data_IF_915575530018
#
_entry.id   IF_915575530018
#
_cell.length_a   1.000
_cell.length_b   1.000
_cell.length_c   1.000
_cell.angle_alpha   90.00
_cell.angle_beta   90.00
_cell.angle_gamma   90.00
#
_symmetry.space_group_name_H-M   'P 1'
#
loop_
_entity.id
_entity.type
_entity.pdbx_description
1 polymer ?
#
# COMPACT_ATOMS: atom_id res chain seq x y z
N UNK A 1 -14.64 20.42 -0.27
CA UNK A 1 -13.86 19.36 -1.10
C UNK A 1 -12.60 19.58 -0.95
N UNK A 2 -11.11 19.30 -0.31
CA UNK A 2 -10.00 19.62 -0.89
C UNK A 2 -9.47 17.88 -1.25
N UNK A 3 -8.91 17.76 -2.23
CA UNK A 3 -7.86 16.88 -2.93
C UNK A 3 -6.59 16.89 -3.38
N UNK A 4 -5.63 16.20 -2.89
CA UNK A 4 -4.20 16.44 -2.92
C UNK A 4 -3.56 14.91 -3.04
N UNK A 5 -2.59 15.27 -3.51
CA UNK A 5 -2.40 14.11 -4.07
C UNK A 5 -0.64 14.06 -4.16
N UNK A 6 0.14 13.48 -3.77
CA UNK A 6 1.67 13.55 -3.85
C UNK A 6 2.77 11.98 -3.93
N UNK A 7 3.24 11.72 -5.38
CA UNK A 7 3.90 10.61 -5.35
C UNK A 7 5.46 11.12 -5.76
N UNK A 8 6.27 10.34 -5.66
CA UNK A 8 7.55 10.01 -5.96
C UNK A 8 8.26 8.57 -5.99
N UNK A 9 9.18 8.08 -6.88
CA UNK A 9 9.62 6.92 -7.09
C UNK A 9 10.81 6.82 -5.85
N UNK A 10 10.73 6.00 -4.96
CA UNK A 10 12.03 6.09 -4.31
C UNK A 10 13.88 5.99 -4.35
N UNK A 11 13.86 5.98 -5.92
CA UNK A 11 15.02 5.72 -7.08
C UNK A 11 14.48 6.28 -8.17
N UNK A 12 14.87 7.86 -8.57
CA UNK A 12 14.84 8.54 -9.84
C UNK A 12 14.95 7.44 -10.98
N UNK A 13 15.43 6.30 -11.25
CA UNK A 13 16.21 5.81 -12.44
C UNK A 13 15.14 4.70 -12.61
N UNK A 14 14.21 4.36 -11.52
CA UNK A 14 13.04 3.20 -11.58
C UNK A 14 12.18 4.02 -11.66
N UNK A 15 10.98 3.18 -12.58
CA UNK A 15 9.96 3.62 -12.24
C UNK A 15 9.21 3.93 -11.28
N UNK A 16 8.21 4.81 -10.98
CA UNK A 16 7.77 4.17 -9.40
C UNK A 16 6.61 3.25 -9.74
N UNK A 17 6.35 2.49 -8.79
CA UNK A 17 5.55 0.88 -8.87
C UNK A 17 4.21 1.29 -8.19
N UNK A 18 3.88 2.44 -7.25
CA UNK A 18 2.96 2.80 -6.92
C UNK A 18 1.80 3.25 -7.62
N UNK A 19 0.44 3.23 -7.39
CA UNK A 19 -0.69 4.25 -8.40
C UNK A 19 -1.77 4.76 -7.16
N UNK A 20 -2.06 6.51 -8.01
CA UNK A 20 -2.78 6.87 -6.66
C UNK A 20 -3.85 7.44 -7.52
N UNK A 21 -5.61 7.28 -7.14
CA UNK A 21 -6.14 8.19 -7.75
C UNK A 21 -7.25 8.82 -7.33
N UNK A 22 -7.95 9.55 -7.62
CA UNK A 22 -9.22 10.31 -6.83
C UNK A 22 -9.93 10.37 -8.23
N UNK A 23 -11.51 9.50 -8.20
CA UNK A 23 -12.38 10.17 -9.19
C UNK A 23 -13.89 10.87 -8.54
N UNK A 24 -14.10 11.52 -8.94
CA UNK A 24 -15.31 12.75 -8.24
C UNK A 24 -16.63 12.15 -9.55
N UNK A 25 -18.16 11.90 -8.88
CA UNK A 25 -18.64 11.57 -9.95
C UNK A 25 -19.28 13.18 -10.46
N UNK A 26 -19.75 13.42 -11.79
CA UNK A 26 -20.33 15.14 -12.29
C UNK A 26 -21.14 15.55 -11.37
N UNK A 27 -22.40 14.77 -10.51
CA UNK A 27 -23.23 15.30 -9.55
C UNK A 27 -22.05 15.84 -8.02
N UNK A 28 -20.91 16.31 -8.64
CA UNK A 28 -20.70 16.55 -6.80
C UNK A 28 -20.30 16.10 -5.40
N UNK A 29 -21.25 14.92 -5.96
CA UNK A 29 -21.80 14.05 -4.85
C UNK A 29 -20.96 13.01 -4.38
N UNK A 30 -20.28 13.22 -3.16
CA UNK A 30 -19.26 11.46 -2.86
C UNK A 30 -18.22 11.32 -4.09
N UNK A 31 -17.53 10.58 -3.88
CA UNK A 31 -16.19 10.16 -4.72
C UNK A 31 -15.39 8.76 -4.60
N UNK A 32 -14.56 8.22 -5.02
CA UNK A 32 -13.41 6.99 -5.12
C UNK A 32 -11.95 7.78 -4.74
N UNK A 33 -11.58 7.39 -4.00
CA UNK A 33 -9.99 7.33 -3.47
C UNK A 33 -9.24 5.77 -3.47
N UNK A 34 -8.60 5.78 -4.59
CA UNK A 34 -7.66 4.47 -4.49
C UNK A 34 -6.07 4.67 -4.76
N UNK A 35 -5.52 3.83 -3.76
CA UNK A 35 -3.99 4.02 -3.92
C UNK A 35 -3.65 2.58 -3.81
N UNK A 36 -2.26 1.96 -4.48
CA UNK A 36 -2.07 0.78 -4.55
C UNK A 36 -0.39 1.02 -4.46
N UNK A 37 0.03 0.25 -3.92
CA UNK A 37 1.68 0.02 -3.76
C UNK A 37 2.30 -1.08 -4.19
N UNK A 38 2.98 -1.01 -5.36
CA UNK A 38 3.25 -1.94 -6.46
C UNK A 38 4.37 -2.85 -5.37
N UNK A 39 4.38 -4.33 -5.05
CA UNK A 39 5.30 -5.22 -4.63
C UNK A 39 6.33 -5.14 -5.32
N UNK A 40 7.48 -4.58 -5.48
CA UNK A 40 9.11 -5.04 -6.17
C UNK A 40 9.43 -6.59 -6.13
N UNK A 41 9.15 -6.85 -7.19
CA UNK A 41 10.10 -8.31 -7.19
C UNK A 41 11.43 -8.48 -7.65
N UNK A 42 11.62 -9.65 -6.73
CA UNK A 42 13.26 -9.77 -6.83
C UNK A 42 13.97 -10.09 -8.19
N UNK A 43 15.49 -10.06 -8.68
CA UNK A 43 15.92 -9.75 -9.80
C UNK A 43 16.13 -11.15 -10.38
N UNK A 44 15.04 -11.96 -10.11
CA UNK A 44 14.79 -13.60 -10.81
C UNK A 44 13.10 -13.59 -11.80
N UNK A 45 13.26 -14.57 -12.35
CA UNK A 45 11.76 -14.90 -12.92
C UNK A 45 10.47 -14.82 -12.35
N UNK A 46 9.61 -14.25 -12.77
CA UNK A 46 8.57 -13.49 -12.10
C UNK A 46 7.04 -14.45 -12.69
N UNK A 47 7.48 -14.81 -13.85
CA UNK A 47 6.43 -15.68 -14.33
C UNK A 47 5.76 -14.76 -15.43
N UNK A 48 5.85 -13.72 -15.50
CA UNK A 48 5.27 -12.36 -15.73
C UNK A 48 6.05 -11.49 -16.54
N UNK A 49 5.75 -10.73 -18.07
CA UNK A 49 6.13 -10.26 -18.83
C UNK A 49 5.80 -8.63 -18.88
N UNK A 50 5.14 -8.10 -18.07
CA UNK A 50 4.92 -6.92 -17.80
C UNK A 50 5.22 -6.72 -16.40
N UNK A 51 5.60 -5.06 -16.18
CA UNK A 51 6.27 -4.89 -15.06
C UNK A 51 5.51 -4.16 -14.11
N UNK A 52 5.66 -4.07 -12.56
CA UNK A 52 4.78 -3.94 -11.80
C UNK A 52 4.06 -2.79 -12.14
N UNK A 53 4.35 -1.19 -12.76
CA UNK A 53 3.85 -0.34 -12.81
C UNK A 53 2.75 -0.37 -13.79
N UNK A 54 2.85 -1.55 -14.52
CA UNK A 54 1.85 -2.04 -15.68
C UNK A 54 0.26 -2.32 -14.92
N UNK A 55 1.07 -3.34 -13.77
CA UNK A 55 0.10 -4.01 -12.92
C UNK A 55 -0.45 -3.01 -12.24
N UNK A 56 -0.51 -2.13 -11.24
CA UNK A 56 -1.11 -1.45 -10.50
C UNK A 56 -1.75 -0.19 -11.46
N UNK A 57 -1.29 0.44 -12.23
CA UNK A 57 -1.78 1.33 -13.29
C UNK A 57 -3.36 0.23 -13.84
N UNK A 58 -3.25 -1.15 -13.98
CA UNK A 58 -4.62 -1.88 -14.49
C UNK A 58 -5.52 -2.06 -13.08
N UNK A 59 -4.70 -2.32 -12.40
CA UNK A 59 -5.68 -3.31 -11.10
C UNK A 59 -6.40 -1.76 -10.85
N UNK A 60 -5.84 -0.74 -10.47
CA UNK A 60 -5.78 0.94 -9.70
C UNK A 60 -7.05 1.24 -10.66
N UNK A 61 -6.92 1.19 -11.97
CA UNK A 61 -7.79 1.68 -13.14
C UNK A 61 -9.68 1.09 -12.99
N UNK A 62 -9.16 -0.12 -13.12
CA UNK A 62 -10.31 -1.05 -12.78
C UNK A 62 -11.33 -0.49 -11.29
N UNK A 63 -10.47 -0.76 -10.49
CA UNK A 63 -10.75 -0.85 -9.10
C UNK A 63 -11.76 0.54 -8.54
N UNK A 64 -10.89 1.69 -9.14
CA UNK A 64 -11.38 2.96 -9.73
C UNK A 64 -12.99 2.98 -10.33
N UNK A 65 -12.93 2.52 -11.66
CA UNK A 65 -13.85 2.26 -12.51
C UNK A 65 -15.18 1.64 -11.64
N UNK A 66 -15.10 0.38 -11.20
CA UNK A 66 -15.96 -0.28 -10.51
C UNK A 66 -16.30 0.06 -9.46
N UNK A 67 -15.24 0.83 -8.18
CA UNK A 67 -16.24 1.59 -6.84
C UNK A 67 -16.83 2.62 -7.29
N UNK A 68 -16.66 3.48 -8.06
CA UNK A 68 -17.31 4.27 -8.27
C UNK A 68 -18.38 4.34 -9.55
N UNK A 69 -18.45 3.40 -10.35
CA UNK A 69 -19.80 3.09 -11.08
C UNK A 69 -20.91 2.34 -10.65
N UNK A 70 -20.13 1.40 -10.30
CA UNK A 70 -21.25 0.14 -9.43
C UNK A 70 -21.09 0.23 -7.72
N UNK A 71 -22.46 1.32 -7.48
CA UNK A 71 -22.73 1.68 -6.28
C UNK A 71 -22.96 0.16 -5.35
N UNK A 72 -23.87 -0.55 -5.85
CA UNK A 72 -24.53 -1.66 -5.29
C UNK A 72 -23.38 -2.87 -5.29
N UNK A 73 -22.07 -3.12 -5.63
CA UNK A 73 -21.38 -3.63 -5.29
C UNK A 73 -19.93 -3.36 -4.61
N UNK A 74 -19.83 -3.84 -3.39
CA UNK A 74 -18.96 -3.79 -2.03
C UNK A 74 -17.93 -3.47 -2.50
N UNK A 75 -16.59 -2.87 -1.69
CA UNK A 75 -15.25 -2.59 -1.78
C UNK A 75 -14.74 -4.20 -2.34
N UNK A 76 -14.85 -5.09 -1.19
CA UNK A 76 -14.21 -6.21 -1.53
C UNK A 76 -14.56 -6.93 -3.18
N UNK A 77 -15.73 -6.50 -3.52
CA UNK A 77 -16.18 -7.70 -5.12
C UNK A 77 -15.95 -6.44 -5.79
N UNK A 78 -15.73 -5.50 -5.89
CA UNK A 78 -14.81 -4.05 -6.84
C UNK A 78 -13.72 -4.28 -6.84
N UNK A 79 -12.61 -4.88 -5.43
CA UNK A 79 -10.87 -5.29 -5.79
C UNK A 79 -11.15 -6.74 -6.18
N UNK A 80 -11.96 -7.84 -6.38
CA UNK A 80 -11.82 -9.53 -6.62
C UNK A 80 -12.33 -9.25 -8.17
N UNK A 81 -13.27 -8.37 -8.48
CA UNK A 81 -13.28 -7.93 -10.24
C UNK A 81 -12.27 -6.98 -10.74
N UNK A 82 -11.79 -6.17 -10.07
CA UNK A 82 -10.72 -5.92 -10.68
C UNK A 82 -9.45 -6.63 -10.66
N UNK A 83 -9.25 -7.62 -9.72
CA UNK A 83 -8.25 -8.45 -9.97
C UNK A 83 -8.18 -9.39 -11.14
N UNK A 84 -9.48 -9.85 -11.22
CA UNK A 84 -10.52 -10.83 -12.33
C UNK A 84 -10.20 -10.34 -13.78
N UNK A 85 -10.52 -9.24 -13.56
CA UNK A 85 -10.29 -7.94 -15.37
C UNK A 85 -8.95 -8.04 -15.33
N UNK A 86 -7.86 -7.71 -14.65
CA UNK A 86 -5.91 -7.18 -14.79
C UNK A 86 -5.80 -9.14 -14.85
N UNK A 87 -5.89 -9.84 -13.94
CA UNK A 87 -5.69 -11.37 -14.81
C UNK A 87 -6.08 -11.90 -16.15
N UNK A 88 -7.16 -11.56 -16.89
CA UNK A 88 -7.93 -11.76 -18.01
C UNK A 88 -6.53 -11.58 -19.16
N UNK A 89 -6.06 -9.75 -18.79
CA UNK A 89 -5.71 -9.35 -19.68
C UNK A 89 -4.74 -9.81 -20.11
N UNK A 90 -3.74 -10.31 -18.92
CA UNK A 90 -2.01 -10.91 -19.34
C UNK A 90 -2.22 -12.55 -19.28
N UNK A 91 -3.54 -12.92 -18.99
CA UNK A 91 -3.39 -14.59 -19.08
C UNK A 91 -2.82 -15.43 -19.73
N UNK A 92 -2.36 -15.19 -20.97
CA UNK A 92 -2.45 -15.13 -22.77
C UNK A 92 -0.83 -15.37 -22.73
N UNK A 93 -0.32 -14.48 -22.15
CA UNK A 93 1.71 -14.33 -22.14
C UNK A 93 2.47 -13.84 -20.46
N UNK A 94 1.79 -14.83 -19.75
CA UNK A 94 1.99 -15.03 -18.39
C UNK A 94 1.38 -16.13 -17.54
N UNK A 95 2.45 -16.81 -17.24
CA UNK A 95 2.35 -17.89 -16.07
C UNK A 95 1.85 -17.10 -14.77
N UNK A 96 0.62 -17.02 -14.78
CA UNK A 96 -0.57 -16.34 -13.40
C UNK A 96 -0.64 -17.24 -12.08
N UNK A 97 0.07 -18.46 -12.30
CA UNK A 97 0.17 -19.29 -11.33
C UNK A 97 1.66 -19.10 -10.16
N UNK A 98 2.74 -18.45 -10.79
CA UNK A 98 3.83 -17.85 -10.77
C UNK A 98 3.71 -16.94 -9.13
N UNK A 99 4.19 -17.38 -8.28
CA UNK A 99 4.33 -16.83 -6.81
C UNK A 99 4.45 -15.31 -7.42
N UNK A 100 5.11 -14.82 -7.98
CA UNK A 100 5.92 -14.24 -8.27
C UNK A 100 5.09 -13.08 -9.15
N UNK A 101 4.05 -13.31 -9.74
CA UNK A 101 3.51 -12.35 -10.77
C UNK A 101 3.71 -11.05 -9.92
N UNK A 102 3.30 -9.69 -10.76
CA UNK A 102 2.98 -8.64 -10.13
C UNK A 102 1.94 -8.33 -8.96
N UNK A 103 2.28 -8.06 -8.02
CA UNK A 103 1.23 -7.58 -7.16
C UNK A 103 1.64 -6.11 -6.72
N UNK A 104 0.29 -6.26 -5.78
CA UNK A 104 0.22 -4.34 -5.04
C UNK A 104 -0.41 -4.95 -4.12
N UNK A 105 -0.20 -4.14 -2.23
CA UNK A 105 -1.11 -3.31 -1.42
C UNK A 105 -2.34 -3.13 -2.34
N UNK A 106 -3.34 -2.82 -1.35
CA UNK A 106 -4.55 -1.84 -1.83
C UNK A 106 -5.12 -1.20 -0.95
N UNK A 107 -5.24 0.33 -0.54
CA UNK A 107 -6.27 1.13 -0.03
C UNK A 107 -7.17 1.53 -1.27
N UNK A 108 -8.46 1.49 -0.51
CA UNK A 108 -10.02 1.97 -1.67
C UNK A 108 -10.56 2.86 0.06
N UNK A 109 -11.25 3.82 -0.88
CA UNK A 109 -11.97 4.44 0.05
C UNK A 109 -13.03 4.81 -1.00
N UNK A 110 -14.36 4.69 -0.68
CA UNK A 110 -15.50 5.46 -1.11
C UNK A 110 -16.54 5.80 -0.45
N UNK A 111 -16.76 7.45 -0.32
CA UNK A 111 -17.78 8.18 -0.18
C UNK A 111 -19.44 8.50 -0.51
N UNK A 112 -20.14 8.77 0.38
CA UNK A 112 -21.35 9.48 -0.57
C UNK A 112 -21.82 10.66 0.36
N UNK A 113 -22.89 11.11 0.11
CA UNK A 113 -23.59 11.98 1.03
C UNK A 113 -24.04 11.65 2.43
N UNK A 114 -23.90 10.01 2.30
CA UNK A 114 -24.75 9.39 3.94
C UNK A 114 -23.28 8.83 4.63
N UNK A 115 -22.54 8.02 3.61
CA UNK A 115 -21.66 7.09 4.09
C UNK A 115 -19.89 7.22 3.28
N UNK A 116 -19.37 6.32 4.25
CA UNK A 116 -17.76 6.18 4.08
C UNK A 116 -17.15 4.67 4.20
N UNK A 117 -17.05 4.24 2.79
CA UNK A 117 -16.36 3.35 3.17
C UNK A 117 -15.14 2.76 2.91
N UNK A 118 -14.64 2.27 3.57
CA UNK A 118 -13.10 1.94 2.84
C UNK A 118 -12.51 0.15 2.67
N UNK A 119 -11.39 -0.13 2.60
CA UNK A 119 -10.60 -1.26 2.22
C UNK A 119 -9.38 -0.85 2.05
N UNK A 120 -8.61 -2.03 2.90
CA UNK A 120 -7.24 -2.29 3.44
C UNK A 120 -6.83 -2.98 3.08
N UNK A 121 -5.56 -4.02 2.43
CA UNK A 121 -5.06 -5.32 1.73
C UNK A 121 -3.50 -4.97 2.04
N UNK A 122 -2.85 -5.39 3.00
CA UNK A 122 -1.87 -5.82 3.30
C UNK A 122 -1.22 -4.02 3.77
N UNK A 123 0.10 -3.72 3.90
CA UNK A 123 0.68 -2.71 4.55
C UNK A 123 0.67 -1.54 4.05
N UNK A 124 -0.31 -0.68 3.35
CA UNK A 124 -0.57 0.70 2.91
C UNK A 124 -1.70 0.80 3.93
N UNK A 125 -1.40 2.56 4.30
CA UNK A 125 -2.62 2.76 5.38
C UNK A 125 -3.34 3.61 5.10
N UNK A 126 -4.52 3.99 5.53
CA UNK A 126 -5.74 4.79 5.30
C UNK A 126 -5.65 5.16 7.07
N UNK A 127 -5.42 6.55 7.42
CA UNK A 127 -5.90 7.40 8.15
C UNK A 127 -7.61 8.10 7.94
N UNK A 128 -8.19 7.79 9.04
CA UNK A 128 -9.47 8.26 8.98
C UNK A 128 -9.27 9.32 10.18
N UNK A 129 -9.60 10.61 9.34
CA UNK A 129 -9.71 11.67 10.70
C UNK A 129 -11.06 12.14 11.30
N UNK A 130 -11.46 12.19 12.16
CA UNK A 130 -12.79 12.29 12.81
C UNK A 130 -13.07 13.80 13.16
N UNK A 131 -14.40 14.30 13.09
CA UNK A 131 -14.36 16.19 13.30
C UNK A 131 -14.05 16.49 15.25
N UNK A 132 -14.00 15.66 15.79
CA UNK A 132 -13.27 15.46 17.08
C UNK A 132 -12.21 16.35 17.13
N UNK A 133 -11.04 15.74 15.62
CA UNK A 133 -10.19 15.46 15.97
C UNK A 133 -9.04 13.88 16.00
N UNK A 134 -9.75 13.25 16.30
CA UNK A 134 -9.41 11.86 16.90
C UNK A 134 -8.83 10.78 15.29
N UNK A 135 -7.90 10.72 15.37
CA UNK A 135 -7.14 10.02 13.90
C UNK A 135 -6.83 8.77 14.33
N UNK A 136 -8.03 7.72 13.36
CA UNK A 136 -8.08 6.01 13.75
C UNK A 136 -6.95 5.74 12.09
N UNK A 137 -6.00 4.95 12.60
CA UNK A 137 -5.40 4.43 11.23
C UNK A 137 -6.58 3.17 11.20
N UNK A 138 -6.43 2.83 9.98
CA UNK A 138 -6.91 1.70 9.28
C UNK A 138 -5.59 0.79 8.24
N UNK A 139 -5.61 -0.22 9.26
CA UNK A 139 -4.17 -0.73 9.18
C UNK A 139 -4.53 -2.95 8.90
N UNK A 140 -3.71 -3.23 7.94
CA UNK A 140 -3.78 -4.82 7.82
C UNK A 140 -2.44 -5.46 8.38
N UNK A 141 -2.40 -5.94 10.06
CA UNK A 141 -0.92 -5.87 11.03
C UNK A 141 -1.05 -7.37 10.30
N UNK A 142 -1.22 -7.98 9.69
CA UNK A 142 -0.67 -9.26 9.39
C UNK A 142 0.86 -9.92 8.92
N UNK A 143 1.58 -8.43 8.19
CA UNK A 143 2.55 -8.27 7.90
C UNK A 143 3.60 -8.12 9.04
N UNK A 144 3.39 -7.98 10.02
CA UNK A 144 3.95 -7.37 11.51
C UNK A 144 3.94 -8.74 12.31
N UNK A 145 2.60 -9.68 12.02
CA UNK A 145 2.12 -10.93 12.91
C UNK A 145 3.12 -12.10 12.55
N UNK A 146 3.88 -12.01 11.51
CA UNK A 146 4.52 -13.10 10.67
C UNK A 146 5.49 -14.32 12.18
N UNK A 147 5.11 -15.31 11.80
CA UNK A 147 5.20 -16.00 12.80
C UNK A 147 6.93 -16.44 13.11
N UNK A 148 6.60 -16.72 14.87
CA UNK A 148 8.32 -16.21 15.20
C UNK A 148 9.10 -16.69 14.64
N UNK A 149 9.26 -17.85 13.66
CA UNK A 149 10.84 -18.20 13.18
C UNK A 149 11.39 -17.33 11.57
N UNK A 150 10.22 -16.93 11.42
CA UNK A 150 10.37 -15.86 10.37
C UNK A 150 11.12 -14.48 11.14
N UNK A 151 10.23 -14.25 12.20
CA UNK A 151 10.96 -12.66 12.89
C UNK A 151 12.37 -12.87 13.19
N UNK A 152 12.46 -14.28 13.93
CA UNK A 152 14.47 -14.64 14.56
C UNK A 152 14.89 -14.75 13.11
N UNK A 153 14.59 -14.82 11.09
CA UNK A 153 15.64 -15.04 10.40
C UNK A 153 15.49 -13.54 10.18
N UNK A 154 14.17 -12.79 10.04
CA UNK A 154 15.09 -10.97 10.18
C UNK A 154 15.78 -10.41 11.39
N UNK A 155 15.81 -10.98 12.42
CA UNK A 155 16.38 -10.69 13.29
C UNK A 155 18.08 -10.85 13.63
N UNK A 156 18.33 -12.56 12.74
CA UNK A 156 19.51 -12.84 11.78
C UNK A 156 20.17 -12.07 10.81
N UNK A 157 19.25 -11.26 9.60
CA UNK A 157 19.91 -10.59 8.88
C UNK A 157 20.49 -9.19 9.49
N UNK A 158 19.23 -8.50 10.28
CA UNK A 158 20.11 -7.57 11.28
C UNK A 158 21.41 -7.33 12.05
N UNK A 159 21.51 -8.55 12.34
CA UNK A 159 22.64 -8.79 13.25
C UNK A 159 23.96 -8.85 12.34
N UNK A 160 24.02 -9.48 11.26
CA UNK A 160 24.99 -9.44 10.50
C UNK A 160 25.37 -8.27 9.52
N UNK A 161 26.83 -8.13 9.77
CA UNK A 161 27.72 -7.02 8.85
C UNK A 161 27.06 -6.66 7.65
N UNK A 162 26.62 -5.45 7.09
CA UNK A 162 26.26 -4.98 5.71
C UNK A 162 27.45 -5.16 4.91
N UNK A 163 27.36 -6.09 3.69
CA UNK A 163 27.67 -6.17 2.66
C UNK A 163 28.93 -7.74 2.74
N UNK A 164 28.39 -8.42 3.88
CA UNK A 164 28.86 -9.81 4.24
C UNK A 164 27.82 -10.81 3.32
N UNK A 165 28.70 -12.24 2.75
CA UNK A 165 28.07 -13.02 2.32
C UNK A 165 27.16 -13.67 3.11
N UNK A 166 27.66 -13.95 4.38
CA UNK A 166 26.41 -14.65 5.34
C UNK A 166 25.40 -13.19 5.28
N UNK A 167 25.49 -12.21 5.35
CA UNK A 167 24.32 -11.38 5.59
C UNK A 167 23.08 -11.95 4.12
N UNK A 168 23.72 -12.10 3.13
CA UNK A 168 23.34 -11.78 1.27
C UNK A 168 22.91 -13.29 1.57
N UNK A 169 23.11 -14.71 2.36
CA UNK A 169 22.78 -15.64 2.67
C UNK A 169 21.65 -15.43 3.54
N UNK A 170 21.81 -15.09 4.23
CA UNK A 170 19.98 -15.16 5.83
C UNK A 170 19.36 -14.02 5.41
N UNK A 171 19.49 -13.01 4.14
CA UNK A 171 18.32 -11.97 3.96
C UNK A 171 17.66 -12.91 2.18
N UNK A 172 18.29 -13.95 2.00
CA UNK A 172 17.72 -14.60 0.69
C UNK A 172 16.85 -15.80 0.98
N UNK A 173 17.22 -16.32 2.82
CA UNK A 173 16.05 -17.24 3.28
C UNK A 173 14.95 -16.67 4.14
N UNK A 174 15.43 -15.78 4.76
CA UNK A 174 14.34 -14.79 4.75
C UNK A 174 13.32 -14.24 4.01
N UNK A 175 14.02 -13.40 3.41
CA UNK A 175 12.67 -13.36 1.61
C UNK A 175 12.15 -14.52 1.60
N UNK A 176 12.17 -15.50 1.39
CA UNK A 176 11.66 -16.88 0.84
C UNK A 176 10.96 -17.51 1.92
N UNK A 177 11.25 -17.12 2.79
CA UNK A 177 10.47 -17.38 3.99
C UNK A 177 9.00 -16.59 4.09
N UNK A 178 9.68 -15.38 3.72
CA UNK A 178 8.38 -14.31 3.72
C UNK A 178 7.60 -14.45 2.44
N UNK A 179 8.18 -14.82 1.36
CA UNK A 179 7.29 -14.85 0.44
C UNK A 179 6.49 -16.32 0.19
N UNK A 180 6.87 -17.38 0.88
CA UNK A 180 6.19 -18.64 1.32
C UNK A 180 4.50 -18.67 1.99
N UNK A 181 4.82 -17.35 2.51
CA UNK A 181 3.71 -16.83 3.65
C UNK A 181 2.60 -15.56 2.94
N UNK A 182 2.91 -15.08 1.57
CA UNK A 182 2.14 -14.45 0.88
C UNK A 182 1.11 -14.94 0.34
N UNK A 183 0.09 -14.65 0.27
CA UNK A 183 -1.38 -15.19 0.00
C UNK A 183 -1.95 -16.47 0.64
N UNK A 184 -1.37 -16.79 1.29
CA UNK A 184 -1.27 -18.71 2.10
C UNK A 184 -1.98 -17.93 3.36
N UNK A 185 -2.41 -19.23 3.99
CA UNK A 185 -3.49 -19.25 5.29
C UNK A 185 -2.15 -18.90 6.45
N UNK A 186 -2.65 -18.62 7.69
CA UNK A 186 -1.49 -17.64 8.46
C UNK A 186 -0.60 -16.76 8.11
N UNK A 187 -0.43 -16.33 7.10
CA UNK A 187 0.65 -15.18 6.64
C UNK A 187 -0.42 -13.83 5.92
N UNK A 188 -0.34 -13.04 4.92
CA UNK A 188 -0.58 -11.97 4.80
C UNK A 188 -1.13 -11.68 3.14
N UNK A 189 -1.61 -11.36 2.76
CA UNK A 189 -2.41 -11.50 1.97
C UNK A 189 -1.90 -9.44 0.82
N UNK A 190 -2.00 -9.72 -0.38
CA UNK A 190 -1.47 -8.76 -1.63
C UNK A 190 -2.61 -9.00 -2.81
N UNK A 191 -3.00 -8.30 -3.32
CA UNK A 191 -3.60 -8.14 -4.67
C UNK A 191 -2.89 -8.82 -5.88
N UNK A 192 -2.99 -10.02 -6.20
CA UNK A 192 -2.31 -10.58 -7.37
C UNK A 192 -3.23 -11.52 -8.76
N UNK A 193 -2.97 -12.74 -8.78
CA UNK A 193 -4.02 -12.76 -9.70
C UNK A 193 -5.08 -13.84 -9.04
N UNK A 194 -5.09 -14.12 -8.53
CA UNK A 194 -6.53 -14.95 -7.36
C UNK A 194 -7.45 -13.46 -6.82
N UNK A 195 -8.35 -13.60 -7.24
CA UNK A 195 -9.19 -12.34 -6.75
C UNK A 195 -10.42 -13.11 -5.34
N UNK A 196 -9.57 -14.27 -4.84
CA UNK A 196 -9.99 -14.59 -3.35
C UNK A 196 -9.62 -13.66 -2.40
N UNK A 197 -8.34 -13.06 -2.29
CA UNK A 197 -7.69 -12.60 -1.48
C UNK A 197 -8.57 -10.79 -1.40
N UNK A 198 -9.35 -10.33 -2.22
CA UNK A 198 -10.10 -9.55 -1.90
C UNK A 198 -11.16 -9.39 -0.70
N UNK A 199 -11.61 -11.15 -0.49
CA UNK A 199 -12.23 -10.72 1.20
C UNK A 199 -11.37 -11.37 2.68
N UNK A 200 -10.24 -11.12 2.16
CA UNK A 200 -8.73 -11.18 2.87
C UNK A 200 -8.96 -9.67 3.71
N UNK A 201 -9.09 -8.44 3.01
CA UNK A 201 -9.32 -7.21 2.95
C UNK A 201 -9.84 -6.99 4.47
N UNK A 202 -8.99 -5.88 5.12
CA UNK A 202 -9.69 -5.29 6.81
C UNK A 202 -10.66 -3.85 5.67
N UNK A 203 -12.09 -4.03 6.18
CA UNK A 203 -12.77 -3.22 5.50
C UNK A 203 -13.54 -2.90 6.91
N UNK A 204 -14.53 -1.43 6.62
CA UNK A 204 -15.55 -0.55 7.32
C UNK A 204 -16.61 0.24 6.72
N UNK A 205 -17.21 0.82 7.60
CA UNK A 205 -18.13 1.86 7.18
C UNK A 205 -18.50 2.87 8.40
N UNK A 206 -18.62 3.99 8.18
CA UNK A 206 -18.52 5.06 9.00
C UNK A 206 -20.19 6.08 8.75
N UNK A 207 -20.77 6.70 9.14
CA UNK A 207 -21.53 7.69 8.98
C UNK A 207 -20.37 8.69 8.48
N UNK A 208 -20.72 9.68 6.84
CA UNK A 208 -20.52 10.51 6.32
C UNK A 208 -20.02 12.04 7.27
N UNK A 209 -21.27 11.96 8.38
CA UNK A 209 -20.85 13.41 9.22
C UNK A 209 -19.56 13.18 10.26
N UNK A 210 -19.45 11.94 10.28
CA UNK A 210 -18.36 11.63 11.42
C UNK A 210 -16.64 12.04 10.79
N UNK A 211 -16.74 11.58 9.66
CA UNK A 211 -15.59 12.38 8.93
C UNK A 211 -15.24 12.89 8.56
N UNK A 212 -13.92 13.62 8.75
CA UNK A 212 -13.64 15.32 8.45
C UNK A 212 -12.48 15.27 7.32
N UNK A 213 -11.63 14.07 7.26
CA UNK A 213 -10.62 13.75 6.10
C UNK A 213 -10.45 12.59 6.00
N UNK A 214 -9.78 11.79 5.03
CA UNK A 214 -9.55 10.14 4.79
C UNK A 214 -7.80 10.85 4.20
N UNK A 215 -6.92 10.35 4.67
CA UNK A 215 -5.28 10.40 4.05
C UNK A 215 -4.77 8.74 3.79
N UNK A 216 -4.52 8.44 2.58
CA UNK A 216 -4.09 7.22 2.19
C UNK A 216 -2.52 7.35 2.20
N UNK A 217 -2.10 6.19 2.68
CA UNK A 217 -0.13 6.13 2.55
C UNK A 217 0.00 5.15 1.76
N UNK A 218 1.20 4.82 0.64
CA UNK A 218 2.12 3.73 1.12
C UNK A 218 3.21 3.37 1.83
N UNK A 219 3.56 2.22 2.11
CA UNK A 219 4.48 1.82 3.21
C UNK A 219 5.89 3.11 2.80
N UNK A 220 6.05 3.57 2.13
CA UNK A 220 7.20 4.85 1.66
C UNK A 220 7.10 5.86 2.56
N UNK A 221 5.62 6.16 2.15
CA UNK A 221 5.11 7.12 2.83
C UNK A 221 5.02 7.07 4.77
N UNK A 222 4.22 5.97 5.10
CA UNK A 222 4.06 5.57 6.29
C UNK A 222 5.60 5.41 7.00
N UNK A 223 6.39 5.42 6.48
CA UNK A 223 7.79 5.29 7.08
C UNK A 223 8.05 6.42 8.22
N UNK A 224 7.46 7.16 7.85
CA UNK A 224 8.02 8.57 8.75
C UNK A 224 7.22 8.27 10.47
N UNK A 225 5.76 7.23 10.09
CA UNK A 225 5.37 6.92 11.75
C UNK A 225 6.07 5.38 12.09
N UNK A 226 6.33 4.75 10.84
CA UNK A 226 6.18 3.37 11.24
C UNK A 226 7.79 3.10 11.64
N UNK A 227 8.96 3.54 10.39
CA UNK A 227 9.99 3.14 10.75
C UNK A 227 11.29 4.43 11.36
N UNK A 228 10.71 5.61 10.92
CA UNK A 228 11.34 6.87 11.82
C UNK A 228 11.14 7.30 13.10
N UNK A 229 9.44 6.74 13.32
CA UNK A 229 8.70 7.53 14.90
C UNK A 229 8.92 8.94 15.12
N UNK A 230 8.61 9.60 13.75
CA UNK A 230 8.74 11.09 14.04
C UNK A 230 7.71 11.36 14.76
N UNK A 231 6.90 10.49 14.93
CA UNK A 231 5.42 11.15 15.63
C UNK A 231 4.30 9.87 15.56
N UNK A 232 2.98 10.54 16.12
CA UNK A 232 2.05 9.23 15.84
C UNK A 232 1.30 9.52 14.85
N UNK A 233 0.12 8.80 14.85
CA UNK A 233 -0.90 8.68 12.88
C UNK A 233 -1.60 10.23 13.20
N UNK A 234 -1.66 11.01 14.45
CA UNK A 234 -2.22 11.54 14.84
C UNK A 234 -1.50 13.30 14.28
N UNK A 235 0.03 12.92 14.49
CA UNK A 235 0.96 14.03 14.26
C UNK A 235 1.29 13.84 12.34
N UNK A 236 0.92 12.67 12.07
CA UNK A 236 1.31 12.29 10.26
C UNK A 236 0.15 12.83 9.52
N UNK A 237 -1.48 13.10 10.11
CA UNK A 237 -2.12 13.35 9.43
C UNK A 237 -2.00 15.02 9.73
N UNK A 238 -1.29 15.74 10.81
CA UNK A 238 -1.93 17.19 11.08
C UNK A 238 -0.32 17.93 10.03
N UNK A 239 0.82 16.60 10.46
CA UNK A 239 1.54 17.16 8.76
C UNK A 239 0.62 17.61 7.67
N UNK A 240 0.02 16.27 7.14
CA UNK A 240 -0.36 16.29 5.52
C UNK A 240 -1.42 17.70 5.75
N UNK A 241 -1.88 17.55 7.11
CA UNK A 241 -2.75 18.67 6.65
C UNK A 241 -2.74 20.08 6.57
N UNK A 242 -1.24 20.44 6.98
CA UNK A 242 -0.66 22.02 7.15
C UNK A 242 0.45 21.71 5.96
N UNK A 243 1.14 20.80 6.24
CA UNK A 243 2.22 21.19 4.42
C UNK A 243 1.86 20.52 3.01
N UNK A 244 0.30 19.67 3.15
CA UNK A 244 0.40 18.32 1.97
C UNK A 244 1.03 17.47 2.18
N UNK A 245 0.87 16.60 1.16
CA UNK A 245 0.91 15.24 0.58
C UNK A 245 2.99 15.52 0.40
N UNK A 246 3.04 16.58 -0.21
CA UNK A 246 4.43 16.65 -0.44
C UNK A 246 5.48 16.51 1.17
N UNK A 247 4.63 17.94 1.57
CA UNK A 247 5.50 17.99 2.79
C UNK A 247 5.95 16.74 3.55
N UNK A 248 4.65 15.96 3.93
CA UNK A 248 5.21 14.85 4.40
C UNK A 248 6.10 13.74 3.71
N UNK A 249 6.03 13.70 1.99
CA UNK A 249 7.18 13.17 1.40
C UNK A 249 8.35 13.80 1.98
N UNK A 250 8.54 14.89 1.35
CA UNK A 250 9.88 15.50 1.62
C UNK A 250 10.64 15.32 3.11
N UNK A 251 9.93 15.00 3.91
CA UNK A 251 10.04 15.03 5.56
C UNK A 251 10.51 13.61 5.14
N UNK A 252 9.57 12.65 4.88
CA UNK A 252 10.90 10.46 4.71
C UNK A 252 11.98 11.05 4.05
N UNK A 253 12.13 11.72 2.68
CA UNK A 253 13.53 11.88 2.06
C UNK A 253 14.35 12.41 2.64
N UNK A 254 14.12 13.57 3.87
CA UNK A 254 14.72 14.12 4.44
C UNK A 254 15.56 12.94 5.44
N UNK A 255 14.69 12.16 6.54
CA UNK A 255 15.21 11.22 6.83
C UNK A 255 15.81 10.44 5.97
N UNK A 256 15.30 9.34 5.46
CA UNK A 256 16.14 8.51 4.56
C UNK A 256 17.57 8.96 3.77
N UNK A 257 17.67 10.76 3.58
CA UNK A 257 18.58 11.09 3.27
C UNK A 257 20.02 10.76 4.60
N UNK A 258 19.45 11.46 5.74
CA UNK A 258 20.20 11.39 7.06
C UNK A 258 20.99 9.93 7.41
N UNK A 259 19.86 8.84 7.04
CA UNK A 259 20.25 7.48 7.12
C UNK A 259 20.27 6.35 6.12
N UNK A 260 21.21 7.06 4.76
CA UNK A 260 21.20 6.45 3.58
C UNK A 260 21.20 4.58 3.90
N UNK A 261 22.14 4.24 5.14
CA UNK A 261 22.48 2.99 5.21
C UNK A 261 21.31 1.77 5.72
N UNK A 262 20.45 3.09 6.62
CA UNK A 262 19.63 2.27 6.90
C UNK A 262 19.92 1.85 8.87
N UNK A 263 21.21 2.50 9.05
CA UNK A 263 22.03 2.03 10.53
C UNK A 263 20.90 2.40 11.43
N UNK A 264 20.76 3.47 11.70
CA UNK A 264 19.72 4.01 12.91
C UNK A 264 18.23 3.38 12.96
N UNK A 265 17.84 3.09 11.24
CA UNK A 265 16.25 2.85 11.47
C UNK A 265 16.74 2.01 10.23
N UNK A 266 16.78 0.55 10.59
CA UNK A 266 16.93 -0.86 10.10
C UNK A 266 15.70 -0.71 9.01
N UNK A 267 15.73 -1.26 7.73
CA UNK A 267 14.71 -0.81 6.74
C UNK A 267 15.35 -1.90 5.42
N UNK A 268 14.27 -2.57 4.58
CA UNK A 268 14.58 -3.15 3.52
C UNK A 268 15.23 -2.46 2.47
N UNK A 269 14.47 -1.62 1.98
CA UNK A 269 15.13 -0.52 1.06
C UNK A 269 15.55 0.98 1.77
N UNK A 270 16.33 1.05 1.47
CA UNK A 270 16.97 2.49 1.69
C UNK A 270 16.22 3.67 1.47
N UNK A 271 15.60 3.64 0.32
CA UNK A 271 13.78 4.53 -0.25
C UNK A 271 13.08 3.79 -1.05
N UNK A 272 12.03 4.22 -0.83
CA UNK A 272 10.74 3.54 -1.51
C UNK A 272 10.24 4.26 -2.44
N UNK A 273 8.92 3.99 -3.32
CA UNK A 273 8.02 4.57 -3.37
C UNK A 273 7.27 5.61 -2.81
N UNK A 274 6.96 6.58 -2.44
CA UNK A 274 6.44 7.20 -1.64
C UNK A 274 4.95 8.01 -1.76
N UNK A 275 3.75 7.50 -1.73
CA UNK A 275 2.49 8.16 -2.50
C UNK A 275 1.32 8.42 -0.98
N UNK A 276 1.08 9.37 -1.08
CA UNK A 276 0.33 10.29 -0.16
C UNK A 276 -1.06 10.97 -0.84
N UNK A 277 -2.36 10.52 -0.22
CA UNK A 277 -3.18 10.70 -1.29
C UNK A 277 -4.86 12.02 0.39
N UNK A 278 -4.28 12.84 0.26
CA UNK A 278 -5.54 13.91 0.84
C UNK A 278 -6.53 13.96 0.62
N UNK A 279 -8.08 13.29 0.99
CA UNK A 279 -9.30 14.23 0.76
C UNK A 279 -9.82 14.65 2.29
N UNK A 280 -10.59 15.58 2.05
CA UNK A 280 -11.28 16.06 3.25
C UNK A 280 -12.61 16.28 2.69
N UNK A 281 -13.60 15.46 2.24
CA UNK A 281 -15.04 15.39 1.54
C UNK A 281 -15.66 16.52 1.39
#
# INVERSE_FOLDING_TARGET
MRIELATEPGDPQHPNEDYASVALPASGQGGVLVLLDGVTPPPYEVGCTHPVPWYTARLGGAMLELSGSFRDMTLPEALSAAISRTAEVHRSTCDLSHARTPQATAVAARWSPDTVEYLVLSDSVLLVEHHDGTVRPVLDTRLDELPPAVKALRETVRGLPRGSAERAAAAREYTAAVEALRNAEGGFFTAAADPAVAARAVTGSLPRAEVRSLTALSDGASRWVEVFREGSWADCAAVVHKEGPQGLVDRVRALEAADPDGTAFPRGKSRDDATVVLVAP
#
